data_IF_192538982808
#
_entry.id   IF_192538982808
#
_cell.length_a   1.000
_cell.length_b   1.000
_cell.length_c   1.000
_cell.angle_alpha   90.00
_cell.angle_beta   90.00
_cell.angle_gamma   90.00
#
_symmetry.space_group_name_H-M   'P 1'
#
loop_
_entity.id
_entity.type
_entity.pdbx_description
1 polymer ?
#
# COMPACT_ATOMS: atom_id res chain seq x y z
N UNK A 1 -5.26 -22.81 8.21
CA UNK A 1 -4.29 -23.32 8.05
C UNK A 1 -3.55 -24.03 8.96
N UNK A 2 -4.21 -24.62 9.97
CA UNK A 2 -4.42 -25.27 11.49
C UNK A 2 -3.79 -26.76 10.55
N UNK A 3 -3.12 -27.00 9.39
CA UNK A 3 -3.12 -28.82 8.83
C UNK A 3 -1.95 -28.55 8.08
N UNK A 4 -1.19 -27.69 7.93
CA UNK A 4 0.19 -27.69 7.70
C UNK A 4 0.76 -29.20 7.68
N UNK A 5 0.46 -30.35 7.08
CA UNK A 5 0.83 -31.20 7.25
C UNK A 5 1.79 -31.59 8.62
N UNK A 6 2.00 -32.97 9.16
CA UNK A 6 2.22 -33.79 10.06
C UNK A 6 3.89 -33.99 9.23
N UNK A 7 4.88 -33.20 9.97
CA UNK A 7 5.98 -32.86 8.91
C UNK A 7 6.47 -33.89 8.70
N UNK A 8 6.94 -34.09 7.24
CA UNK A 8 7.67 -35.86 6.96
C UNK A 8 8.35 -36.49 7.79
N UNK A 9 9.50 -35.49 8.73
CA UNK A 9 10.12 -36.43 9.38
C UNK A 9 9.71 -35.13 10.58
N UNK A 10 9.48 -35.88 11.86
CA UNK A 10 9.52 -35.60 13.37
C UNK A 10 11.26 -34.76 13.58
N UNK A 11 11.41 -33.41 14.13
CA UNK A 11 12.44 -32.93 14.94
C UNK A 11 13.38 -34.15 15.20
N UNK A 12 12.68 -34.74 16.59
CA UNK A 12 13.23 -35.67 16.96
C UNK A 12 13.88 -36.78 16.50
N UNK A 13 13.21 -37.33 15.29
CA UNK A 13 13.58 -38.71 14.31
C UNK A 13 14.90 -38.42 13.14
N UNK A 14 14.62 -36.86 13.00
CA UNK A 14 16.01 -36.44 12.01
C UNK A 14 17.00 -36.71 12.90
N UNK A 15 16.76 -35.73 13.91
CA UNK A 15 18.19 -35.64 15.11
C UNK A 15 18.68 -37.00 14.95
N UNK A 16 17.99 -37.92 15.33
CA UNK A 16 18.26 -39.50 15.83
C UNK A 16 18.66 -40.44 14.51
N UNK A 17 18.44 -39.90 13.32
CA UNK A 17 18.72 -40.78 12.22
C UNK A 17 19.94 -39.84 11.96
N UNK A 18 20.30 -38.89 12.00
CA UNK A 18 21.61 -38.08 11.44
C UNK A 18 22.64 -38.89 12.93
N UNK A 19 22.15 -38.71 13.90
CA UNK A 19 23.20 -39.45 15.15
C UNK A 19 23.51 -40.57 14.81
N UNK A 20 22.49 -41.51 14.89
CA UNK A 20 22.96 -42.77 14.49
C UNK A 20 23.80 -43.25 13.20
N UNK A 21 23.81 -42.48 12.10
CA UNK A 21 24.31 -42.58 10.58
C UNK A 21 25.52 -41.95 11.15
N UNK A 22 26.23 -40.82 12.03
CA UNK A 22 27.09 -40.60 12.39
C UNK A 22 27.88 -40.82 13.28
N UNK A 23 26.70 -41.75 14.23
CA UNK A 23 27.76 -42.67 15.52
C UNK A 23 28.40 -43.76 14.31
N UNK A 24 27.84 -44.27 13.03
CA UNK A 24 27.92 -45.56 12.11
C UNK A 24 29.25 -45.44 11.53
N UNK A 25 29.31 -43.93 10.84
CA UNK A 25 30.37 -43.78 10.44
C UNK A 25 31.65 -43.20 10.96
N UNK A 26 31.46 -43.19 12.36
CA UNK A 26 33.03 -42.71 13.39
C UNK A 26 33.40 -44.67 13.93
N UNK A 27 32.14 -45.45 14.17
CA UNK A 27 32.81 -46.43 14.74
C UNK A 27 33.03 -47.37 13.30
N UNK A 28 32.99 -47.17 12.44
CA UNK A 28 33.56 -47.91 11.26
C UNK A 28 34.97 -47.53 10.81
N UNK A 29 34.95 -46.35 10.76
CA UNK A 29 36.31 -45.30 10.92
C UNK A 29 37.18 -45.84 11.71
N UNK A 30 36.68 -46.40 13.30
CA UNK A 30 37.56 -46.33 14.48
C UNK A 30 37.71 -48.19 14.05
N UNK A 31 37.26 -49.17 13.60
CA UNK A 31 37.20 -50.15 13.20
C UNK A 31 38.21 -50.82 12.42
N UNK A 32 37.91 -49.63 10.90
CA UNK A 32 39.07 -49.32 10.26
C UNK A 32 40.58 -49.21 10.04
N UNK A 33 40.58 -48.33 11.30
CA UNK A 33 41.62 -47.75 11.83
C UNK A 33 42.75 -48.62 12.37
N UNK A 34 41.75 -49.74 13.12
CA UNK A 34 42.02 -50.85 14.02
C UNK A 34 42.74 -51.79 13.06
N UNK A 35 41.86 -52.47 12.19
CA UNK A 35 42.24 -53.18 11.15
C UNK A 35 43.41 -53.05 10.43
N UNK A 36 43.47 -51.77 9.77
CA UNK A 36 45.12 -51.05 8.88
C UNK A 36 46.39 -51.05 9.98
N UNK A 37 46.03 -51.34 11.15
CA UNK A 37 46.99 -50.24 11.93
C UNK A 37 47.22 -48.69 12.43
N UNK A 38 46.32 -48.09 11.57
CA UNK A 38 46.59 -46.67 11.27
C UNK A 38 46.37 -45.82 12.66
N UNK A 39 47.69 -45.20 13.11
CA UNK A 39 47.10 -44.32 14.31
C UNK A 39 46.78 -42.58 13.91
N UNK A 40 46.56 -42.75 12.76
CA UNK A 40 45.80 -41.36 12.59
C UNK A 40 44.26 -41.55 11.94
N UNK A 41 44.24 -42.72 11.51
CA UNK A 41 42.58 -42.69 11.70
C UNK A 41 42.04 -43.30 13.44
N UNK A 42 42.32 -43.88 13.77
CA UNK A 42 42.26 -44.17 15.44
C UNK A 42 41.87 -42.58 16.14
N UNK A 43 43.40 -41.63 16.11
CA UNK A 43 42.85 -40.28 16.60
C UNK A 43 41.71 -39.61 15.97
N UNK A 44 41.89 -39.58 14.44
CA UNK A 44 40.36 -39.09 13.96
C UNK A 44 39.20 -39.11 14.36
N UNK A 45 39.40 -40.57 14.14
CA UNK A 45 37.48 -41.37 14.95
C UNK A 45 37.34 -40.84 16.35
N UNK A 46 38.25 -41.48 17.29
CA UNK A 46 38.31 -40.04 18.83
C UNK A 46 37.93 -38.76 18.87
N UNK A 47 38.59 -38.21 18.19
CA UNK A 47 38.10 -36.99 18.44
C UNK A 47 36.86 -36.66 17.83
N UNK A 48 36.63 -37.08 16.73
CA UNK A 48 35.29 -37.08 15.89
C UNK A 48 33.97 -37.75 16.68
N UNK A 49 34.13 -38.60 17.69
CA UNK A 49 33.16 -39.24 18.59
C UNK A 49 33.13 -38.29 19.64
N UNK A 50 33.65 -37.41 20.35
CA UNK A 50 34.11 -36.26 21.01
C UNK A 50 33.10 -35.17 20.76
N UNK A 51 33.01 -35.22 19.30
CA UNK A 51 32.38 -33.73 18.35
C UNK A 51 30.92 -34.54 18.14
N UNK A 52 30.37 -35.47 18.21
CA UNK A 52 28.93 -36.33 17.70
C UNK A 52 28.67 -36.06 18.76
N UNK A 53 29.32 -36.27 20.16
CA UNK A 53 28.71 -36.11 21.41
C UNK A 53 27.95 -34.65 21.89
N UNK A 54 29.17 -33.90 21.90
CA UNK A 54 28.32 -32.13 21.79
C UNK A 54 27.49 -31.67 20.89
N UNK A 55 27.53 -32.43 19.77
CA UNK A 55 26.38 -32.18 18.54
C UNK A 55 25.22 -32.50 18.97
N UNK A 56 25.12 -33.78 19.81
CA UNK A 56 23.86 -34.38 20.45
C UNK A 56 23.05 -33.83 21.50
N UNK A 57 24.13 -32.63 22.76
CA UNK A 57 23.87 -32.19 23.41
C UNK A 57 23.30 -30.98 22.26
N UNK A 58 24.28 -29.97 21.90
CA UNK A 58 23.46 -28.67 21.05
C UNK A 58 22.40 -29.19 20.57
N UNK A 59 21.70 -30.11 20.22
CA UNK A 59 20.89 -30.99 19.46
C UNK A 59 19.54 -30.69 20.15
N UNK A 60 19.92 -31.28 21.22
CA UNK A 60 18.98 -31.86 22.76
C UNK A 60 18.40 -30.11 23.09
N UNK A 61 19.79 -29.37 23.55
CA UNK A 61 19.06 -27.60 23.75
C UNK A 61 18.13 -27.40 23.12
N UNK A 62 18.53 -27.26 21.47
CA UNK A 62 18.02 -26.76 20.68
C UNK A 62 16.63 -26.92 20.61
N UNK A 63 16.42 -28.46 20.08
CA UNK A 63 14.89 -29.05 20.85
C UNK A 63 14.29 -28.52 22.04
N UNK A 64 15.11 -28.16 23.25
CA UNK A 64 14.12 -27.75 24.47
C UNK A 64 14.13 -26.44 24.00
N UNK A 65 14.61 -25.52 23.52
CA UNK A 65 14.54 -24.20 22.83
C UNK A 65 13.24 -23.93 22.14
N UNK A 66 12.94 -24.82 21.25
CA UNK A 66 11.81 -24.68 20.39
C UNK A 66 10.87 -25.26 20.99
N UNK A 67 10.65 -26.32 22.12
CA UNK A 67 9.94 -26.31 22.94
C UNK A 67 9.24 -25.51 23.65
N UNK A 68 10.34 -24.04 23.63
CA UNK A 68 9.44 -22.70 24.78
C UNK A 68 9.55 -21.81 23.92
N UNK A 69 9.82 -21.89 22.56
CA UNK A 69 9.90 -20.91 21.81
C UNK A 69 8.84 -20.24 22.40
N UNK A 70 7.28 -20.15 22.61
CA UNK A 70 6.51 -19.25 22.38
C UNK A 70 6.45 -18.59 23.54
N UNK A 71 6.76 -19.07 24.71
CA UNK A 71 7.72 -18.42 26.04
C UNK A 71 8.25 -17.78 26.16
N UNK A 72 9.36 -18.04 25.29
CA UNK A 72 10.51 -17.11 25.35
C UNK A 72 10.11 -15.73 24.48
N UNK A 73 9.52 -15.93 22.96
CA UNK A 73 8.99 -14.47 22.33
C UNK A 73 7.96 -14.13 23.43
N UNK A 74 7.14 -14.70 24.40
CA UNK A 74 6.66 -13.87 24.82
C UNK A 74 6.97 -13.36 25.72
N UNK A 75 7.98 -13.62 26.71
CA UNK A 75 8.93 -12.95 27.53
C UNK A 75 9.65 -11.85 27.23
N UNK A 76 10.17 -11.82 25.91
CA UNK A 76 10.99 -10.82 25.21
C UNK A 76 10.21 -9.80 24.42
N UNK A 77 8.42 -10.09 23.77
CA UNK A 77 8.17 -9.08 23.38
C UNK A 77 7.77 -7.88 24.05
N UNK A 78 7.75 -6.43 23.98
CA UNK A 78 7.45 -6.14 24.51
C UNK A 78 5.93 -5.79 25.26
N UNK A 79 6.13 -5.08 26.72
CA UNK A 79 4.51 -5.30 27.59
C UNK A 79 3.79 -4.84 27.01
N UNK A 80 2.64 -5.44 27.39
CA UNK A 80 1.06 -5.18 26.49
C UNK A 80 1.13 -3.71 27.31
N UNK A 81 0.40 -2.74 26.35
CA UNK A 81 0.02 -1.56 27.05
C UNK A 81 -1.74 -1.46 26.60
N UNK A 82 -2.12 -0.41 27.05
CA UNK A 82 -3.78 -0.01 27.37
C UNK A 82 -4.05 0.00 25.65
N UNK A 83 -3.25 0.70 24.91
CA UNK A 83 -3.30 0.64 23.32
C UNK A 83 -3.17 -0.83 22.73
N UNK A 84 -2.75 -1.84 23.27
CA UNK A 84 -2.29 -3.08 22.64
C UNK A 84 -3.37 -4.40 23.77
N UNK A 85 -4.36 -4.23 23.91
CA UNK A 85 -4.67 -5.28 24.65
C UNK A 85 -5.10 -6.63 23.78
N UNK A 86 -4.36 -6.87 22.82
CA UNK A 86 -4.05 -8.25 21.92
C UNK A 86 -2.77 -8.81 22.29
N UNK A 87 -1.55 -8.14 22.96
CA UNK A 87 -0.15 -9.10 22.99
C UNK A 87 -1.08 -10.07 24.15
N UNK A 88 -1.74 -10.36 24.82
CA UNK A 88 -2.21 -11.07 25.18
C UNK A 88 -1.84 -12.84 24.75
N UNK A 89 -1.56 -13.93 25.40
CA UNK A 89 -0.53 -15.07 24.89
C UNK A 89 -1.13 -15.61 23.30
N UNK A 90 -0.61 -15.94 22.47
CA UNK A 90 -0.90 -16.59 21.10
C UNK A 90 -1.80 -17.95 21.14
N UNK A 91 -3.11 -17.74 21.17
CA UNK A 91 -3.71 -19.13 21.21
C UNK A 91 -3.58 -19.89 19.88
N UNK A 92 -3.45 -19.36 19.02
CA UNK A 92 -3.14 -20.42 18.04
C UNK A 92 -1.96 -20.34 17.21
N UNK A 93 -1.17 -20.55 18.16
CA UNK A 93 0.33 -20.83 17.46
C UNK A 93 0.99 -19.38 16.94
N UNK A 94 2.31 -19.36 17.04
CA UNK A 94 3.02 -17.95 17.29
C UNK A 94 3.05 -17.22 15.76
N UNK A 95 3.16 -18.33 14.74
CA UNK A 95 3.42 -17.83 13.35
C UNK A 95 2.11 -16.64 12.97
N UNK A 96 1.39 -17.55 12.92
CA UNK A 96 0.08 -16.58 12.84
C UNK A 96 -0.52 -15.79 13.34
N UNK A 97 -0.26 -15.42 14.90
CA UNK A 97 -0.04 -14.43 15.70
C UNK A 97 0.68 -12.87 15.42
N UNK A 98 1.96 -13.76 15.08
CA UNK A 98 2.92 -12.57 14.21
C UNK A 98 2.49 -11.88 12.69
N UNK A 99 2.15 -13.26 12.07
CA UNK A 99 1.15 -12.56 10.79
C UNK A 99 -0.14 -11.81 10.80
N UNK A 100 -0.73 -11.86 11.79
CA UNK A 100 -1.76 -10.98 11.98
C UNK A 100 -1.59 -9.97 12.48
N UNK A 101 -0.73 -9.10 13.34
CA UNK A 101 -0.03 -8.04 13.83
C UNK A 101 0.84 -7.34 13.14
N UNK A 102 1.76 -7.77 12.24
CA UNK A 102 2.02 -7.76 10.65
C UNK A 102 1.23 -6.99 10.20
N UNK A 103 0.13 -7.47 9.45
CA UNK A 103 -1.26 -7.11 8.54
C UNK A 103 -1.78 -6.06 9.27
N UNK A 104 -1.79 -6.10 10.92
CA UNK A 104 -3.04 -5.01 11.52
C UNK A 104 -1.97 -3.91 11.96
N UNK A 105 -0.47 -3.84 11.64
CA UNK A 105 0.58 -2.51 12.43
C UNK A 105 1.07 -1.85 11.15
N UNK A 106 1.00 -2.97 9.98
CA UNK A 106 1.58 -2.35 9.11
C UNK A 106 0.86 -2.09 7.36
N UNK A 107 0.38 -2.86 6.94
CA UNK A 107 -0.74 -3.04 5.87
C UNK A 107 -1.55 -2.59 6.36
N UNK A 108 -2.81 -2.56 7.36
CA UNK A 108 -4.11 -1.62 7.47
C UNK A 108 -3.85 -0.31 7.84
N UNK A 109 -2.66 0.06 8.05
CA UNK A 109 -2.85 1.47 8.01
C UNK A 109 -2.71 1.85 6.67
N UNK A 110 -1.61 1.73 6.09
CA UNK A 110 -1.23 2.12 4.69
C UNK A 110 -3.02 1.88 3.80
N UNK A 111 -3.46 0.77 4.02
CA UNK A 111 -4.94 0.65 3.26
C UNK A 111 -5.47 1.76 3.48
N UNK A 112 -5.70 2.13 4.86
CA UNK A 112 -6.45 3.74 5.33
C UNK A 112 -5.84 4.67 4.63
N UNK A 113 -5.25 4.89 4.49
CA UNK A 113 -4.42 6.19 3.95
C UNK A 113 -4.53 6.43 2.44
N UNK A 114 -4.05 5.09 1.56
CA UNK A 114 -4.64 4.98 0.08
C UNK A 114 -5.85 5.20 0.04
N UNK A 115 -7.13 4.63 0.77
CA UNK A 115 -8.47 4.70 0.44
C UNK A 115 -8.80 5.90 1.25
N UNK A 116 -8.19 6.76 1.48
CA UNK A 116 -8.61 7.91 1.83
C UNK A 116 -7.84 9.26 0.56
N UNK A 117 -6.70 9.00 0.23
CA UNK A 117 -6.16 9.39 -0.32
C UNK A 117 -6.90 9.60 -1.69
N UNK A 118 -7.67 8.25 -1.87
CA UNK A 118 -7.82 8.27 -3.27
C UNK A 118 -9.27 8.65 -3.51
N UNK A 119 -9.97 8.40 -2.43
CA UNK A 119 -11.28 9.26 -2.01
C UNK A 119 -11.08 10.53 -2.50
N UNK A 120 -10.63 10.94 -1.87
CA UNK A 120 -10.07 12.48 -1.76
C UNK A 120 -9.94 13.40 -3.53
N UNK A 121 -9.03 12.31 -3.54
CA UNK A 121 -8.41 12.62 -5.25
C UNK A 121 -9.58 12.43 -6.39
N UNK A 122 -10.39 11.47 -6.01
CA UNK A 122 -11.78 11.57 -6.75
C UNK A 122 -12.41 12.87 -6.67
N UNK A 123 -12.93 13.17 -5.14
CA UNK A 123 -13.37 14.61 -5.21
C UNK A 123 -12.59 15.49 -6.17
N UNK A 124 -11.96 15.76 -5.95
CA UNK A 124 -10.87 16.80 -6.24
C UNK A 124 -10.64 16.77 -7.67
N UNK A 125 -10.82 15.78 -8.01
CA UNK A 125 -10.91 15.17 -9.83
C UNK A 125 -11.86 16.20 -10.14
N UNK A 126 -13.79 15.50 -9.82
CA UNK A 126 -14.44 16.07 -10.48
C UNK A 126 -15.01 17.56 -9.72
N UNK A 127 -14.27 18.09 -8.56
CA UNK A 127 -13.93 19.83 -9.18
C UNK A 127 -13.26 20.11 -10.06
N UNK A 128 -11.76 19.57 -10.43
CA UNK A 128 -11.06 20.19 -11.55
C UNK A 128 -11.66 20.15 -12.38
N UNK A 129 -12.61 19.24 -12.99
CA UNK A 129 -12.90 18.68 -14.50
C UNK A 129 -14.18 19.96 -14.07
N UNK A 130 -14.68 20.94 -13.75
CA UNK A 130 -15.69 21.93 -13.87
C UNK A 130 -14.95 23.03 -14.60
N UNK A 131 -15.13 23.09 -15.44
CA UNK A 131 -14.78 23.86 -16.32
C UNK A 131 -15.91 24.80 -17.40
N UNK A 132 -16.31 25.86 -17.02
CA UNK A 132 -17.23 26.36 -17.82
C UNK A 132 -16.90 27.59 -18.90
N UNK A 133 -16.78 27.10 -20.34
CA UNK A 133 -16.57 27.84 -21.03
C UNK A 133 -17.75 29.01 -21.35
N UNK A 134 -17.64 29.98 -21.39
CA UNK A 134 -18.90 30.69 -22.55
C UNK A 134 -18.26 31.56 -23.57
N UNK A 135 -19.04 31.40 -24.79
CA UNK A 135 -18.72 32.44 -25.81
C UNK A 135 -19.62 32.90 -26.52
N UNK A 136 -19.80 34.26 -26.35
CA UNK A 136 -20.95 34.88 -26.44
C UNK A 136 -20.50 35.47 -28.07
N UNK A 137 -21.43 34.98 -29.15
CA UNK A 137 -20.80 35.37 -30.48
C UNK A 137 -21.73 36.93 -30.69
N UNK A 138 -21.08 37.85 -30.61
CA UNK A 138 -21.57 39.02 -31.11
C UNK A 138 -20.69 39.33 -32.52
N UNK A 139 -21.15 39.53 -33.83
CA UNK A 139 -20.96 39.76 -35.32
C UNK A 139 -19.94 40.61 -35.14
N UNK A 140 -19.73 41.40 -34.27
CA UNK A 140 -18.55 42.57 -34.28
C UNK A 140 -17.50 41.86 -32.55
N UNK A 141 -17.63 41.46 -31.98
CA UNK A 141 -17.46 41.15 -30.91
C UNK A 141 -17.61 39.61 -30.13
N UNK A 142 -16.57 38.87 -30.45
CA UNK A 142 -16.55 37.70 -29.54
C UNK A 142 -15.93 37.64 -27.96
N UNK A 143 -16.77 38.22 -27.07
CA UNK A 143 -15.76 38.28 -25.73
C UNK A 143 -16.02 36.72 -25.51
N UNK A 144 -15.06 35.72 -25.18
CA UNK A 144 -14.83 34.58 -24.90
C UNK A 144 -14.26 34.41 -23.21
N UNK A 145 -15.42 33.88 -22.17
CA UNK A 145 -14.94 33.89 -20.92
C UNK A 145 -14.60 32.51 -20.58
N UNK A 146 -13.41 31.92 -20.11
CA UNK A 146 -13.10 30.69 -19.61
C UNK A 146 -13.29 30.84 -17.80
N UNK A 147 -13.26 29.89 -17.26
CA UNK A 147 -13.71 29.82 -15.66
C UNK A 147 -13.36 28.73 -15.10
N UNK A 148 -12.22 28.25 -15.12
CA UNK A 148 -12.15 27.22 -14.10
C UNK A 148 -12.14 27.56 -12.76
N UNK A 149 -13.04 27.72 -11.55
CA UNK A 149 -12.74 27.82 -10.24
C UNK A 149 -11.71 27.04 -9.54
N UNK A 150 -11.72 25.94 -9.84
CA UNK A 150 -10.43 24.63 -8.92
C UNK A 150 -9.44 24.91 -10.10
N UNK A 151 -8.55 25.73 -10.86
CA UNK A 151 -7.60 25.12 -11.66
C UNK A 151 -6.36 25.26 -10.69
N UNK A 152 -6.05 25.96 -9.41
CA UNK A 152 -5.15 26.30 -8.31
C UNK A 152 -4.83 24.66 -7.96
N UNK A 153 -6.15 23.56 -7.72
CA UNK A 153 -6.01 22.77 -7.44
C UNK A 153 -5.34 21.37 -8.13
N UNK A 154 -4.95 21.65 -9.28
CA UNK A 154 -3.89 20.65 -9.84
C UNK A 154 -2.40 20.25 -8.91
N UNK A 155 -1.62 21.29 -8.71
CA UNK A 155 -0.97 21.13 -7.70
C UNK A 155 -1.31 20.04 -6.42
N UNK A 156 -1.99 20.23 -6.21
CA UNK A 156 -2.73 19.27 -5.15
C UNK A 156 -3.10 17.86 -5.14
N UNK A 157 -3.45 17.95 -6.62
CA UNK A 157 -4.00 16.48 -6.89
C UNK A 157 -2.90 15.80 -7.17
N UNK A 158 -1.96 16.72 -7.60
CA UNK A 158 -0.60 16.40 -8.23
C UNK A 158 -0.08 15.55 -6.66
N UNK A 159 -0.38 15.86 -6.02
CA UNK A 159 0.44 16.10 -4.35
C UNK A 159 -0.26 14.63 -3.66
N UNK A 160 -1.64 14.53 -3.78
CA UNK A 160 -2.28 13.58 -3.51
C UNK A 160 -2.05 12.26 -4.28
N UNK A 161 -1.95 12.09 -5.93
CA UNK A 161 -1.75 11.51 -6.72
C UNK A 161 0.06 10.28 -6.33
N UNK A 162 0.55 11.72 -6.05
CA UNK A 162 2.01 11.41 -5.94
C UNK A 162 2.13 10.37 -4.49
N UNK A 163 1.38 10.86 -3.21
CA UNK A 163 1.27 10.34 -2.07
C UNK A 163 0.67 8.77 -1.98
N UNK A 164 0.19 8.77 -3.08
CA UNK A 164 -0.74 7.54 -3.32
C UNK A 164 0.36 6.30 -3.91
N UNK A 165 0.86 6.94 -4.77
CA UNK A 165 1.48 5.87 -5.50
C UNK A 165 2.72 5.83 -4.42
N UNK A 166 3.54 6.06 -3.82
CA UNK A 166 4.58 6.17 -2.69
C UNK A 166 4.04 5.21 -1.34
N UNK A 167 2.86 5.42 -1.06
CA UNK A 167 1.96 4.89 0.30
C UNK A 167 1.35 3.53 -0.11
N UNK A 168 1.46 3.32 -1.77
CA UNK A 168 1.08 1.76 -1.86
C UNK A 168 2.37 1.03 -2.63
N UNK A 169 3.39 2.08 -2.69
CA UNK A 169 4.68 1.11 -2.92
C UNK A 169 4.89 0.83 -1.11
N UNK A 170 4.83 1.42 -0.35
CA UNK A 170 5.32 0.72 0.74
C UNK A 170 4.26 -0.33 1.61
N UNK A 171 3.12 -0.39 1.20
CA UNK A 171 2.38 -1.42 0.97
C UNK A 171 2.73 -2.62 0.70
N UNK A 172 2.92 -2.71 -0.32
CA UNK A 172 3.54 -3.82 -1.23
C UNK A 172 4.84 -4.22 -0.42
N UNK A 173 6.08 -3.20 0.05
CA UNK A 173 6.70 -3.84 0.84
C UNK A 173 6.27 -4.00 1.92
N UNK A 174 4.99 -3.92 2.57
CA UNK A 174 5.10 -4.29 3.92
C UNK A 174 4.18 -5.86 3.87
N UNK A 175 3.78 -6.10 2.73
CA UNK A 175 3.23 -7.20 1.93
C UNK A 175 4.02 -8.26 1.91
N UNK A 176 5.18 -8.10 1.40
CA UNK A 176 6.00 -8.71 0.76
C UNK A 176 6.91 -9.18 1.96
N UNK A 177 6.93 -8.61 2.74
CA UNK A 177 8.16 -8.53 4.33
C UNK A 177 7.12 -9.54 4.87
N UNK A 178 5.27 -9.43 5.21
CA UNK A 178 5.17 -10.28 5.55
C UNK A 178 5.00 -11.90 4.75
N UNK A 179 5.09 -11.94 3.37
CA UNK A 179 5.06 -13.36 2.32
C UNK A 179 6.60 -13.91 2.64
N UNK A 180 7.75 -12.98 2.91
CA UNK A 180 8.79 -13.94 2.69
C UNK A 180 8.50 -14.31 4.51
N UNK A 181 8.13 -13.55 5.26
CA UNK A 181 8.35 -14.10 6.73
C UNK A 181 7.81 -15.47 6.49
N UNK A 182 6.09 -16.00 6.45
CA UNK A 182 5.62 -17.03 5.87
C UNK A 182 6.23 -17.87 5.45
N UNK A 183 7.38 -17.39 4.65
CA UNK A 183 7.62 -18.38 3.44
C UNK A 183 8.96 -19.07 4.33
N UNK A 184 9.43 -18.07 4.92
CA UNK A 184 10.98 -18.29 5.43
C UNK A 184 10.84 -19.44 6.62
N UNK A 185 9.76 -18.76 7.63
CA UNK A 185 9.40 -19.34 8.44
C UNK A 185 9.02 -20.60 8.49
N UNK A 186 7.96 -21.22 7.24
CA UNK A 186 7.18 -22.65 6.75
C UNK A 186 8.97 -23.10 6.14
N UNK A 187 10.00 -22.96 5.65
CA UNK A 187 10.62 -23.64 4.82
C UNK A 187 12.07 -23.75 6.14
N UNK A 188 12.06 -23.11 6.54
CA UNK A 188 12.93 -23.21 7.81
C UNK A 188 12.45 -24.24 9.06
N UNK A 189 11.43 -24.23 9.28
CA UNK A 189 10.72 -25.63 10.28
C UNK A 189 10.43 -26.90 9.60
N UNK A 190 10.24 -26.65 8.01
CA UNK A 190 10.31 -27.72 7.30
C UNK A 190 11.19 -28.65 6.59
N UNK A 191 12.49 -27.69 6.19
CA UNK A 191 13.34 -28.17 5.41
C UNK A 191 14.40 -27.86 6.10
N UNK A 192 15.48 -26.77 6.74
CA UNK A 192 16.15 -26.37 7.05
C UNK A 192 16.89 -26.75 8.30
N UNK A 193 15.76 -26.27 8.82
CA UNK A 193 16.19 -27.58 10.42
C UNK A 193 16.32 -28.61 10.67
N UNK A 194 15.24 -29.72 10.18
CA UNK A 194 15.31 -30.96 10.31
C UNK A 194 17.16 -31.51 9.51
N UNK A 195 17.50 -30.42 8.01
CA UNK A 195 18.65 -31.02 7.18
C UNK A 195 20.07 -30.50 7.91
N UNK A 196 19.74 -29.25 9.05
CA UNK A 196 20.77 -28.82 9.29
C UNK A 196 20.86 -29.57 10.82
N UNK A 197 20.09 -30.01 11.41
CA UNK A 197 20.42 -31.45 12.66
C UNK A 197 20.67 -32.66 12.15
N UNK A 198 19.93 -33.03 11.32
CA UNK A 198 20.93 -34.37 10.09
C UNK A 198 22.38 -34.28 9.90
N UNK A 199 22.76 -33.04 8.66
CA UNK A 199 23.92 -32.92 8.60
C UNK A 199 25.11 -32.37 9.88
N UNK A 200 24.42 -31.86 10.72
CA UNK A 200 25.44 -31.64 11.97
C UNK A 200 26.29 -32.70 12.54
N UNK A 201 25.76 -34.25 12.60
CA UNK A 201 26.11 -35.85 12.73
C UNK A 201 27.51 -36.00 11.80
N UNK A 202 27.18 -35.50 10.73
CA UNK A 202 27.96 -35.89 9.50
C UNK A 202 29.35 -35.01 9.48
N UNK A 203 30.73 -35.70 9.78
CA UNK A 203 31.97 -34.95 9.99
C UNK A 203 31.89 -33.95 8.70
N UNK A 204 32.07 -34.51 7.81
CA UNK A 204 32.48 -33.62 6.60
C UNK A 204 31.37 -32.55 6.47
N UNK A 205 29.93 -32.29 6.67
CA UNK A 205 28.95 -31.55 6.50
C UNK A 205 28.65 -30.86 8.06
N UNK A 206 29.17 -31.08 8.86
CA UNK A 206 28.93 -30.65 10.16
C UNK A 206 28.88 -28.87 10.30
N UNK A 207 29.67 -28.27 9.35
CA UNK A 207 30.02 -26.88 9.58
C UNK A 207 28.32 -26.46 8.42
N UNK A 208 28.00 -26.93 7.41
CA UNK A 208 26.91 -27.04 6.86
C UNK A 208 25.93 -27.06 7.68
N UNK A 209 25.43 -28.02 8.48
CA UNK A 209 24.41 -28.68 9.47
C UNK A 209 24.32 -27.22 10.53
N UNK A 210 25.64 -26.26 10.73
CA UNK A 210 25.44 -25.68 12.16
C UNK A 210 25.23 -24.24 11.38
N UNK A 211 25.42 -24.17 10.37
CA UNK A 211 24.91 -22.59 9.18
C UNK A 211 23.64 -22.93 9.49
N UNK A 212 22.86 -24.14 8.80
CA UNK A 212 21.24 -24.49 8.26
C UNK A 212 20.81 -24.17 9.68
N UNK A 213 21.42 -24.55 10.97
CA UNK A 213 21.02 -24.36 11.94
C UNK A 213 20.82 -22.79 12.66
N UNK A 214 21.69 -22.15 12.27
CA UNK A 214 21.41 -20.69 12.62
C UNK A 214 20.83 -19.85 12.06
N UNK A 215 20.19 -20.16 10.62
CA UNK A 215 19.55 -19.39 9.55
C UNK A 215 18.23 -19.72 10.26
N UNK A 216 17.98 -20.96 10.66
CA UNK A 216 16.46 -21.55 10.96
C UNK A 216 16.27 -20.95 12.02
N UNK A 217 17.35 -20.83 12.92
CA UNK A 217 17.05 -20.37 14.46
C UNK A 217 17.16 -19.12 14.54
N UNK A 218 17.61 -18.17 13.49
CA UNK A 218 17.66 -16.69 13.73
C UNK A 218 15.80 -16.53 13.05
N UNK A 219 15.46 -17.07 11.70
CA UNK A 219 14.52 -17.08 11.18
C UNK A 219 13.07 -17.34 12.20
N UNK A 220 13.89 -18.12 13.24
CA UNK A 220 12.44 -18.50 13.75
C UNK A 220 12.28 -17.63 15.56
N UNK A 221 13.17 -17.29 15.38
CA UNK A 221 13.45 -16.15 16.92
C UNK A 221 13.92 -15.17 16.80
N UNK A 222 14.66 -14.53 15.77
CA UNK A 222 15.59 -13.21 15.50
C UNK A 222 14.20 -12.59 14.71
N UNK A 223 13.68 -12.76 14.10
CA UNK A 223 13.15 -11.94 12.98
C UNK A 223 11.71 -11.78 13.47
N UNK A 224 11.15 -13.03 14.14
CA UNK A 224 9.98 -12.33 14.53
C UNK A 224 9.94 -11.40 15.89
N UNK A 225 10.83 -11.27 16.87
CA UNK A 225 11.31 -10.92 17.91
C UNK A 225 11.61 -9.31 17.24
N UNK A 226 12.59 -9.15 15.97
CA UNK A 226 12.68 -7.42 15.55
C UNK A 226 11.71 -6.87 14.94
N UNK A 227 10.34 -7.91 14.42
CA UNK A 227 9.50 -7.30 13.77
C UNK A 227 8.78 -6.74 14.88
N UNK A 228 8.32 -7.37 16.38
CA UNK A 228 7.69 -7.07 17.44
C UNK A 228 8.03 -5.58 17.71
N UNK A 229 9.57 -5.83 17.59
CA UNK A 229 9.87 -4.80 18.23
C UNK A 229 9.78 -2.96 17.21
N UNK A 230 9.88 -3.43 15.84
CA UNK A 230 9.66 -2.79 14.68
C UNK A 230 8.19 -2.23 15.10
N UNK A 231 7.22 -2.74 15.65
CA UNK A 231 5.88 -2.54 15.18
C UNK A 231 5.49 -2.09 17.16
N UNK A 232 6.54 -1.98 17.95
CA UNK A 232 6.04 -1.18 19.11
C UNK A 232 6.77 0.36 18.96
N UNK A 233 7.78 0.36 18.20
CA UNK A 233 7.90 1.53 17.61
C UNK A 233 7.13 2.71 16.60
N UNK A 234 6.50 1.78 15.69
CA UNK A 234 5.59 2.73 14.77
C UNK A 234 4.50 2.76 15.18
N UNK A 235 4.13 2.25 16.59
CA UNK A 235 2.78 2.89 17.35
C UNK A 235 3.09 3.90 18.36
N UNK A 236 4.11 4.29 18.86
CA UNK A 236 4.47 5.69 19.52
C UNK A 236 3.42 6.88 19.31
N UNK A 237 2.04 7.26 19.48
CA UNK A 237 1.55 8.15 19.73
C UNK A 237 2.15 9.23 18.73
N UNK A 238 3.64 10.00 18.63
CA UNK A 238 3.84 10.54 17.73
C UNK A 238 3.86 9.71 16.29
N UNK A 239 3.62 8.80 15.92
CA UNK A 239 3.58 8.13 14.84
C UNK A 239 1.97 7.76 14.43
N UNK A 240 1.61 6.87 15.39
CA UNK A 240 0.69 6.70 14.93
C UNK A 240 -0.60 7.67 14.93
N UNK A 241 -0.22 8.89 15.02
CA UNK A 241 -1.36 10.21 14.64
C UNK A 241 -2.84 9.51 14.07
N UNK A 242 -4.12 9.24 14.56
CA UNK A 242 -4.50 8.44 13.96
C UNK A 242 -4.83 9.06 12.71
N UNK A 243 -4.87 8.13 11.55
CA UNK A 243 -5.56 8.48 10.30
C UNK A 243 -7.12 7.92 10.45
N UNK A 244 -7.21 9.00 11.63
CA UNK A 244 -8.92 8.93 11.12
C UNK A 244 -9.45 8.90 9.82
N UNK A 245 -10.54 8.44 9.75
CA UNK A 245 -11.21 8.17 8.09
C UNK A 245 -11.25 10.02 8.06
N UNK A 246 -11.05 10.41 7.35
CA UNK A 246 -11.12 11.42 6.97
C UNK A 246 -13.17 11.41 6.83
N UNK A 247 -13.00 12.44 8.03
CA UNK A 247 -14.88 11.88 8.43
C UNK A 247 -15.43 12.79 7.34
N UNK A 248 -16.00 12.53 6.57
CA UNK A 248 -16.67 13.19 5.09
C UNK A 248 -16.99 14.59 5.72
N UNK A 249 -16.30 15.65 4.96
CA UNK A 249 -16.18 16.84 5.77
C UNK A 249 -17.85 17.06 5.99
N UNK A 250 -18.33 17.91 6.64
CA UNK A 250 -19.54 17.96 7.48
C UNK A 250 -20.49 17.86 6.59
N UNK A 251 -21.72 17.31 6.29
CA UNK A 251 -22.61 17.40 4.84
C UNK A 251 -23.15 18.67 5.10
N UNK A 252 -23.16 19.75 5.49
CA UNK A 252 -23.11 20.98 5.43
C UNK A 252 -22.24 21.50 4.33
N UNK A 253 -20.84 21.57 3.91
CA UNK A 253 -20.49 21.53 2.66
C UNK A 253 -20.83 20.66 1.58
N UNK A 254 -21.61 19.22 1.75
CA UNK A 254 -22.11 18.50 0.72
C UNK A 254 -23.84 19.59 0.23
N UNK A 255 -24.21 20.29 0.50
CA UNK A 255 -25.16 21.64 0.54
C UNK A 255 -24.49 22.07 -0.72
N UNK A 256 -23.67 22.24 -1.22
CA UNK A 256 -23.05 22.94 -2.29
C UNK A 256 -22.57 21.84 -3.12
N UNK A 257 -21.94 20.90 -3.57
CA UNK A 257 -21.99 20.23 -4.43
C UNK A 257 -23.01 19.45 -4.64
N UNK A 258 -23.68 18.83 -3.70
CA UNK A 258 -25.10 18.45 -4.27
C UNK A 258 -26.40 19.60 -4.83
N UNK A 259 -26.06 21.01 -4.12
CA UNK A 259 -26.95 21.89 -5.06
C UNK A 259 -26.36 22.61 -6.03
N UNK A 260 -24.92 22.49 -6.56
CA UNK A 260 -24.56 22.97 -7.95
C UNK A 260 -24.68 21.82 -8.97
N UNK A 261 -23.84 20.75 -8.43
CA UNK A 261 -23.71 19.44 -9.46
C UNK A 261 -24.44 18.85 -10.03
N UNK A 262 -25.53 18.61 -8.64
CA UNK A 262 -26.84 17.98 -8.92
C UNK A 262 -27.70 18.73 -8.96
N UNK A 263 -27.84 20.44 -9.41
CA UNK A 263 -29.33 21.00 -9.27
C UNK A 263 -29.57 21.15 -10.71
N UNK A 264 -30.54 20.27 -10.46
CA UNK A 264 -32.19 19.84 -11.95
C UNK A 264 -32.38 21.76 -12.44
N UNK A 265 -32.26 22.73 -11.32
CA UNK A 265 -31.74 24.27 -12.34
C UNK A 265 -31.15 24.53 -13.26
N UNK A 266 -29.72 23.97 -12.85
CA UNK A 266 -28.39 23.99 -13.44
C UNK A 266 -28.60 23.22 -14.81
N UNK A 267 -28.46 21.80 -14.42
CA UNK A 267 -28.73 21.01 -15.35
C UNK A 267 -30.32 21.05 -16.76
N UNK A 268 -31.12 21.81 -16.02
CA UNK A 268 -32.11 22.51 -16.53
C UNK A 268 -32.05 23.30 -17.31
N UNK A 269 -31.08 24.47 -17.01
CA UNK A 269 -30.46 25.61 -17.70
C UNK A 269 -30.40 25.91 -18.53
N UNK A 270 -28.62 24.81 -18.40
CA UNK A 270 -27.99 24.34 -19.51
C UNK A 270 -28.37 23.75 -20.51
N UNK A 271 -29.39 22.83 -20.52
CA UNK A 271 -30.08 22.38 -21.67
C UNK A 271 -31.32 23.28 -21.83
N UNK A 272 -32.38 23.98 -21.10
CA UNK A 272 -33.32 24.98 -21.67
C UNK A 272 -33.23 25.78 -22.12
N UNK A 273 -31.46 26.93 -21.92
CA UNK A 273 -31.12 28.04 -22.53
C UNK A 273 -31.00 27.89 -23.85
N UNK A 274 -30.38 27.22 -24.21
CA UNK A 274 -29.96 26.96 -25.60
C UNK A 274 -30.94 26.02 -26.84
N UNK A 275 -31.96 25.62 -26.43
CA UNK A 275 -32.49 24.58 -26.78
C UNK A 275 -34.01 25.48 -27.24
N UNK A 276 -34.61 25.53 -26.06
CA UNK A 276 -36.05 26.00 -25.60
C UNK A 276 -36.56 27.82 -26.68
N UNK A 277 -35.55 28.65 -26.18
CA UNK A 277 -35.36 29.78 -26.64
C UNK A 277 -35.09 29.77 -28.33
N UNK A 278 -33.88 29.09 -28.41
CA UNK A 278 -33.90 28.57 -29.97
C UNK A 278 -35.38 28.03 -30.75
N UNK A 279 -35.81 27.42 -30.35
CA UNK A 279 -37.10 26.96 -30.61
C UNK A 279 -38.49 27.46 -31.03
N UNK A 280 -38.41 28.74 -29.67
CA UNK A 280 -39.13 29.90 -29.99
C UNK A 280 -39.04 30.81 -30.74
N UNK A 281 -37.64 31.29 -30.95
CA UNK A 281 -36.91 32.29 -31.99
C UNK A 281 -37.84 31.36 -33.61
N UNK A 282 -36.98 30.06 -33.75
CA UNK A 282 -37.83 29.74 -35.05
C UNK A 282 -38.91 29.59 -35.23
N UNK A 283 -39.75 29.39 -34.27
CA UNK A 283 -41.22 29.20 -34.51
C UNK A 283 -41.98 30.78 -34.67
N UNK A 284 -41.30 31.94 -34.05
CA UNK A 284 -41.72 33.25 -34.39
C UNK A 284 -41.58 33.61 -35.92
N UNK A 285 -40.02 33.03 -36.19
CA UNK A 285 -39.19 33.32 -37.39
C UNK A 285 -39.96 32.70 -38.72
N UNK A 286 -40.78 31.35 -38.39
CA UNK A 286 -41.04 30.89 -39.55
C UNK A 286 -43.34 31.14 -39.04
N UNK A 287 -43.33 31.80 -38.30
CA UNK A 287 -44.98 32.31 -38.37
C UNK A 287 -45.26 33.67 -39.25
N UNK A 288 -44.05 34.46 -39.61
CA UNK A 288 -44.32 35.55 -40.05
C UNK A 288 -44.73 35.54 -41.49
N UNK A 289 -45.78 36.54 -42.27
CA UNK A 289 -46.57 36.75 -43.38
C UNK A 289 -45.40 36.07 -44.45
N UNK A 290 -43.97 36.31 -44.06
CA UNK A 290 -43.04 35.93 -45.59
C UNK A 290 -42.02 34.98 -45.02
N UNK A 291 -42.55 33.83 -44.66
CA UNK A 291 -42.33 32.32 -44.03
C UNK A 291 -41.51 31.70 -45.72
N UNK A 292 -41.08 32.68 -46.92
CA UNK A 292 -40.22 32.33 -47.85
C UNK A 292 -39.11 32.16 -47.88
N UNK A 293 -38.24 32.76 -46.69
CA UNK A 293 -36.77 32.54 -46.31
C UNK A 293 -35.72 31.12 -45.94
N UNK A 294 -34.83 30.77 -46.85
CA UNK A 294 -34.48 29.38 -46.43
C UNK A 294 -34.06 29.13 -44.88
N UNK A 295 -34.54 29.79 -43.38
CA UNK A 295 -34.48 29.36 -42.38
C UNK A 295 -35.11 28.18 -41.78
N UNK A 296 -36.15 27.97 -42.83
CA UNK A 296 -37.54 26.88 -42.62
C UNK A 296 -37.23 25.45 -43.70
N UNK A 297 -36.06 25.70 -43.54
CA UNK A 297 -35.90 23.96 -45.24
C UNK A 297 -35.07 23.34 -44.01
N UNK A 298 -35.32 21.97 -44.60
CA UNK A 298 -34.33 21.44 -43.87
C UNK A 298 -33.12 21.25 -42.92
N UNK A 299 -33.17 20.29 -41.90
CA UNK A 299 -31.68 20.65 -41.22
C UNK A 299 -30.57 19.58 -41.50
N UNK A 300 -29.82 20.05 -42.85
CA UNK A 300 -28.65 19.50 -43.28
C UNK A 300 -27.62 20.28 -41.98
N UNK A 301 -27.00 19.06 -42.22
CA UNK A 301 -25.76 19.09 -41.25
C UNK A 301 -24.56 20.54 -41.55
N UNK A 302 -25.14 21.54 -41.39
CA UNK A 302 -24.08 22.51 -41.84
C UNK A 302 -23.74 23.29 -39.94
N UNK A 303 -22.31 23.38 -40.17
CA UNK A 303 -21.77 23.49 -38.89
C UNK A 303 -23.32 24.71 -37.99
N UNK A 304 -23.51 24.48 -36.66
CA UNK A 304 -24.23 25.45 -35.99
C UNK A 304 -23.57 27.13 -35.13
N UNK A 305 -22.78 26.96 -36.09
CA UNK A 305 -21.95 27.86 -35.39
C UNK A 305 -22.12 29.58 -35.79
N UNK A 306 -22.59 29.85 -36.80
CA UNK A 306 -23.28 31.08 -37.11
C UNK A 306 -24.38 31.21 -37.97
N UNK A 307 -25.72 31.73 -38.12
CA UNK A 307 -26.57 31.94 -38.25
C UNK A 307 -26.27 33.94 -39.19
N UNK A 308 -26.31 33.76 -40.47
CA UNK A 308 -26.20 35.05 -41.14
C UNK A 308 -27.14 35.93 -40.75
N UNK A 309 -26.94 36.91 -40.17
CA UNK A 309 -27.98 37.72 -39.89
C UNK A 309 -28.12 38.53 -40.88
N UNK A 310 -29.81 38.36 -40.82
CA UNK A 310 -30.30 39.69 -41.87
C UNK A 310 -29.87 41.17 -41.94
N UNK A 311 -29.71 41.73 -43.17
CA UNK A 311 -29.27 42.84 -43.19
C UNK A 311 -30.64 42.97 -44.31
N UNK A 312 -31.75 43.59 -43.35
CA UNK A 312 -32.82 44.34 -43.96
C UNK A 312 -34.31 45.10 -43.14
N UNK A 313 -34.02 46.40 -43.85
CA UNK A 313 -34.92 47.40 -43.15
C UNK A 313 -35.98 46.91 -42.60
N UNK A 314 -36.47 46.68 -41.26
CA UNK A 314 -37.69 46.27 -41.09
C UNK A 314 -38.02 45.71 -39.88
N UNK A 315 -38.96 46.02 -39.15
CA UNK A 315 -39.53 45.60 -37.75
C UNK A 315 -38.95 44.58 -37.20
N UNK A 316 -38.60 43.75 -37.70
CA UNK A 316 -38.41 41.63 -37.91
C UNK A 316 -36.49 42.29 -36.93
N UNK A 317 -36.15 42.73 -37.41
CA UNK A 317 -34.61 43.59 -36.90
C UNK A 317 -34.77 43.82 -35.51
N UNK A 318 -35.50 44.62 -35.67
CA UNK A 318 -35.87 45.10 -33.71
C UNK A 318 -36.16 44.08 -33.31
N UNK A 319 -37.03 43.26 -33.24
CA UNK A 319 -37.35 41.90 -33.22
C UNK A 319 -36.28 40.92 -32.61
N UNK A 320 -35.63 40.51 -33.81
CA UNK A 320 -34.48 39.81 -33.48
C UNK A 320 -33.44 40.24 -32.71
N UNK A 321 -32.88 41.31 -32.40
CA UNK A 321 -32.32 42.17 -31.30
C UNK A 321 -32.15 42.43 -30.16
N UNK A 322 -33.76 42.39 -30.06
CA UNK A 322 -34.29 42.30 -28.80
C UNK A 322 -34.30 41.05 -28.00
N UNK A 323 -34.74 39.90 -28.93
CA UNK A 323 -34.64 38.38 -28.43
C UNK A 323 -33.50 38.07 -28.33
N UNK A 324 -32.53 38.68 -29.15
CA UNK A 324 -30.94 37.93 -29.16
C UNK A 324 -30.15 38.98 -27.62
N UNK A 325 -30.53 40.41 -27.67
CA UNK A 325 -30.45 40.97 -26.70
C UNK A 325 -31.42 40.16 -24.96
N UNK A 326 -32.17 39.43 -25.15
CA UNK A 326 -32.91 38.75 -23.98
C UNK A 326 -31.98 37.49 -23.59
N UNK A 327 -31.62 36.66 -24.86
CA UNK A 327 -30.87 35.39 -25.00
C UNK A 327 -29.72 35.84 -24.09
N UNK A 328 -29.37 37.21 -24.31
CA UNK A 328 -27.20 37.44 -23.80
C UNK A 328 -27.27 38.00 -22.68
N UNK A 329 -28.79 38.70 -22.35
CA UNK A 329 -28.63 39.03 -21.08
C UNK A 329 -29.04 37.72 -20.04
N UNK A 330 -29.55 36.95 -20.62
CA UNK A 330 -30.07 35.72 -19.84
C UNK A 330 -29.02 34.44 -19.61
N UNK A 331 -28.09 34.15 -20.97
CA UNK A 331 -26.98 34.35 -20.63
C UNK A 331 -25.91 34.63 -19.69
N UNK A 332 -25.45 35.55 -19.93
CA UNK A 332 -24.44 36.69 -19.47
C UNK A 332 -25.33 36.71 -17.51
N UNK A 333 -26.28 36.82 -17.19
CA UNK A 333 -27.00 36.74 -15.71
C UNK A 333 -27.07 35.23 -15.22
N UNK A 334 -27.08 34.20 -16.33
CA UNK A 334 -26.51 32.66 -15.46
C UNK A 334 -25.36 32.63 -15.55
N UNK A 335 -24.30 32.90 -16.65
CA UNK A 335 -23.01 32.77 -16.24
C UNK A 335 -22.19 33.80 -14.89
N UNK A 336 -22.74 34.74 -14.62
CA UNK A 336 -22.34 35.64 -13.61
C UNK A 336 -23.18 34.80 -12.38
N UNK A 337 -24.39 34.93 -12.13
CA UNK A 337 -24.81 33.97 -10.84
C UNK A 337 -24.19 32.45 -11.04
N UNK A 338 -23.65 31.31 -11.70
CA UNK A 338 -22.82 30.60 -11.65
C UNK A 338 -21.38 30.73 -10.88
N UNK A 339 -20.80 32.16 -11.61
CA UNK A 339 -19.77 32.52 -11.27
C UNK A 339 -20.10 33.36 -9.27
N UNK A 340 -20.86 34.11 -9.09
CA UNK A 340 -21.18 33.96 -7.68
C UNK A 340 -21.53 33.11 -6.58
N UNK A 341 -22.17 32.19 -7.08
CA UNK A 341 -22.45 30.80 -6.70
C UNK A 341 -20.82 30.21 -6.71
N UNK A 342 -20.02 30.18 -7.27
CA UNK A 342 -18.77 29.79 -7.23
C UNK A 342 -18.26 29.48 -5.68
N UNK A 343 -18.05 28.51 -5.18
CA UNK A 343 -16.86 28.77 -3.77
C UNK A 343 -15.78 29.89 -3.93
N UNK A 344 -15.40 30.29 -3.27
CA UNK A 344 -13.88 31.07 -2.79
C UNK A 344 -13.30 29.82 -2.78
N UNK A 345 -12.08 30.40 -3.54
CA UNK A 345 -10.89 29.52 -3.83
C UNK A 345 -10.39 28.63 -2.10
N UNK A 346 -10.28 29.65 -1.46
CA UNK A 346 -10.59 29.38 0.22
C UNK A 346 -11.12 28.49 0.63
N UNK A 347 -12.51 28.24 0.15
CA UNK A 347 -13.68 27.54 0.83
C UNK A 347 -12.94 25.97 0.16
N UNK A 348 -12.60 25.51 -0.63
CA UNK A 348 -12.46 24.65 -1.96
C UNK A 348 -10.39 24.15 -0.58
N UNK A 349 -9.88 24.98 -0.74
CA UNK A 349 -8.52 24.67 -0.39
C UNK A 349 -8.99 24.74 1.65
N UNK A 350 -9.72 24.97 2.36
CA UNK A 350 -10.10 24.34 3.39
C UNK A 350 -10.71 23.46 3.70
N UNK A 351 -11.23 22.75 3.22
CA UNK A 351 -11.74 21.30 2.75
C UNK A 351 -10.92 20.73 2.57
N UNK A 352 -9.64 20.83 2.08
CA UNK A 352 -8.75 20.08 2.00
C UNK A 352 -7.48 20.13 3.09
N UNK A 353 -7.45 21.32 4.02
CA UNK A 353 -6.64 21.76 4.91
C UNK A 353 -6.48 20.16 6.26
N UNK A 354 -7.20 19.73 6.62
CA UNK A 354 -7.43 18.21 6.94
C UNK A 354 -6.44 17.12 6.53
N UNK A 355 -6.90 17.26 5.31
CA UNK A 355 -6.10 16.43 4.05
C UNK A 355 -4.35 16.89 4.41
N UNK A 356 -4.38 18.12 4.34
CA UNK A 356 -2.69 18.55 4.37
C UNK A 356 -2.04 18.27 5.37
N UNK A 357 -2.34 18.90 6.35
CA UNK A 357 -2.48 19.21 7.92
C UNK A 357 -1.86 17.71 8.84
N UNK A 358 -2.62 16.94 8.75
CA UNK A 358 -3.22 15.79 9.41
C UNK A 358 -2.80 14.33 8.49
N UNK A 359 -3.53 14.06 7.42
CA UNK A 359 -3.51 13.15 6.63
C UNK A 359 -1.98 12.88 6.15
N UNK A 360 -1.29 14.36 5.24
CA UNK A 360 -0.10 13.66 4.52
C UNK A 360 0.98 13.60 5.00
N UNK A 361 1.12 14.44 6.49
CA UNK A 361 2.74 14.24 7.08
C UNK A 361 2.37 13.12 7.72
N UNK A 362 0.90 12.42 8.42
CA UNK A 362 1.01 10.57 8.84
C UNK A 362 1.70 9.69 8.48
N UNK A 363 0.91 10.11 6.95
CA UNK A 363 1.22 9.02 5.60
C UNK A 363 2.75 9.31 5.65
N UNK A 364 3.69 10.52 4.94
CA UNK A 364 4.60 10.33 5.38
C UNK A 364 5.62 9.89 6.49
N UNK A 365 5.17 10.22 7.11
CA UNK A 365 5.81 9.73 8.76
C UNK A 365 5.92 7.99 8.91
N UNK A 366 4.48 7.55 8.19
CA UNK A 366 4.38 6.18 8.67
C UNK A 366 5.14 5.34 6.90
N UNK A 367 5.60 5.88 6.33
CA UNK A 367 6.33 5.49 4.92
C UNK A 367 7.46 5.52 5.57
N UNK A 368 8.23 6.28 6.11
CA UNK A 368 9.54 6.51 6.58
C UNK A 368 9.78 5.57 7.51
N UNK A 369 8.47 5.14 8.56
CA UNK A 369 8.89 4.28 9.64
C UNK A 369 8.94 2.77 9.36
N UNK A 370 7.79 2.44 8.42
CA UNK A 370 8.08 1.25 7.63
C UNK A 370 9.21 0.80 6.77
N UNK A 371 9.69 1.71 5.76
CA UNK A 371 10.78 1.59 5.21
C UNK A 371 12.08 1.41 6.59
N UNK A 372 12.32 1.85 7.43
CA UNK A 372 13.22 2.19 8.71
C UNK A 372 12.98 0.75 8.78
N UNK A 373 11.70 0.17 9.52
CA UNK A 373 11.61 -1.01 9.93
C UNK A 373 12.18 -2.12 9.63
N UNK A 374 11.87 -2.16 8.01
CA UNK A 374 12.36 -3.70 7.14
C UNK A 374 13.94 -3.64 7.10
N UNK A 375 14.52 -1.96 7.20
CA UNK A 375 16.31 -2.28 6.95
C UNK A 375 16.61 -2.53 8.25
N UNK A 376 15.79 -2.47 9.35
CA UNK A 376 16.53 -2.83 10.71
C UNK A 376 15.97 -3.93 10.90
N UNK A 377 14.65 -4.77 10.12
CA UNK A 377 14.86 -6.10 10.66
C UNK A 377 15.67 -6.70 9.76
N UNK A 378 16.20 -6.69 8.60
CA UNK A 378 17.12 -7.05 8.04
C UNK A 378 18.75 -6.97 8.23
N UNK A 379 19.14 -6.00 8.73
CA UNK A 379 19.81 -5.86 9.48
C UNK A 379 20.22 -6.69 10.88
N UNK A 380 19.52 -6.75 11.27
CA UNK A 380 19.19 -7.28 12.92
C UNK A 380 19.15 -8.96 12.66
N UNK A 381 18.79 -9.69 11.69
CA UNK A 381 18.12 -10.95 10.59
C UNK A 381 19.94 -11.17 10.66
N UNK A 382 20.92 -10.53 9.41
CA UNK A 382 21.88 -10.81 9.15
C UNK A 382 23.16 -10.53 10.43
N UNK A 383 22.64 -9.69 11.22
CA UNK A 383 24.19 -9.58 12.30
C UNK A 383 23.46 -11.08 13.19
N UNK A 384 22.63 -11.30 13.61
CA UNK A 384 22.39 -12.10 14.92
C UNK A 384 22.72 -13.84 13.80
N UNK A 385 21.94 -14.01 12.67
CA UNK A 385 22.80 -15.04 11.78
C UNK A 385 23.99 -15.46 11.97
N UNK A 386 24.58 -14.37 11.75
CA UNK A 386 26.41 -14.48 11.94
C UNK A 386 26.50 -14.88 13.14
N UNK A 387 26.11 -14.10 14.39
CA UNK A 387 26.50 -14.54 15.66
C UNK A 387 25.99 -15.46 16.24
N UNK A 388 25.16 -16.17 15.90
CA UNK A 388 24.42 -17.26 15.66
C UNK A 388 25.27 -18.60 14.80
N UNK A 389 25.52 -18.36 14.21
CA UNK A 389 26.83 -19.19 13.19
C UNK A 389 27.81 -19.46 13.96
N UNK A 390 28.52 -18.31 13.99
CA UNK A 390 29.78 -18.61 15.40
C UNK A 390 29.40 -19.02 16.38
N UNK A 391 28.69 -19.00 17.00
CA UNK A 391 28.38 -19.66 18.08
C UNK A 391 28.06 -20.91 18.44
N UNK A 392 27.26 -21.66 17.06
CA UNK A 392 27.27 -22.98 16.61
C UNK A 392 28.46 -23.64 16.32
N UNK A 393 29.39 -22.86 15.99
CA UNK A 393 30.87 -23.24 15.33
C UNK A 393 31.16 -23.59 13.74
N UNK A 394 30.35 -22.74 13.13
CA UNK A 394 30.55 -22.55 11.73
C UNK A 394 31.71 -21.78 11.44
N UNK A 395 32.34 -22.20 10.89
CA UNK A 395 33.55 -20.78 10.29
C UNK A 395 32.94 -19.92 9.27
N UNK A 396 33.77 -18.76 9.81
CA UNK A 396 33.42 -17.07 8.68
C UNK A 396 34.14 -17.57 7.58
N UNK A 397 34.53 -18.72 6.90
CA UNK A 397 35.06 -18.61 6.15
C UNK A 397 34.57 -19.08 4.60
N UNK A 398 32.86 -19.38 4.97
CA UNK A 398 32.35 -19.30 3.98
C UNK A 398 32.37 -17.49 2.83
N UNK A 399 34.10 -18.10 1.71
CA UNK A 399 34.02 -17.26 1.34
C UNK A 399 32.97 -16.06 0.24
N UNK A 400 31.74 -16.46 -0.31
CA UNK A 400 30.73 -15.43 -0.49
C UNK A 400 30.29 -14.82 0.46
N UNK A 401 29.82 -14.70 1.63
CA UNK A 401 28.84 -14.36 2.28
C UNK A 401 29.69 -13.10 2.87
N UNK A 402 30.77 -12.92 3.13
CA UNK A 402 31.52 -12.01 3.84
C UNK A 402 31.55 -10.62 2.70
N UNK A 403 31.56 -11.44 1.37
CA UNK A 403 31.46 -10.35 0.43
C UNK A 403 30.16 -9.54 0.27
N UNK A 404 29.19 -10.36 0.48
CA UNK A 404 27.86 -9.40 0.31
C UNK A 404 27.23 -8.64 1.43
N UNK A 405 27.65 -8.36 2.22
CA UNK A 405 27.90 -7.59 3.87
C UNK A 405 29.22 -6.51 3.54
#
# INVERSE_FOLDING_TARGET
>A
MSQIASPIFDLPQAAALGGSIGAGIVALAYMGGTALNSQSVKAWAKSEFGELIISAVLVAILLALLANLSGAIQALAPPADANFPHFNAPSSGITADIEARLYKAMELPLQGVVDSAARSSMRLTKLLSYNYNYQVGIPIVNPTGTASPAAGGMALQTAIIMGIDSTSLNLLLASSVRVIYVFLSSASVLVLLPLGMLLRFIPPARQVGSLLLAISLSVLIVFPLSALWGIHLLYDPGFSGAIQPINDPPSTSSGFLKTVICSPVLSGVAMVGEDLIGQIIRLFACTGPQAVTPFCADPTPVNPLDPPIPIGPGLHHFVAIYAWLGKFLAGAGNSLALYALSPSSKDVLDAFNSLADNTLPAAVARNVAVLFMVVIDLLCSIVMVKSIAQTLGAENQLYGLSRMV
#
